data_IF_708056925329
#
_entry.id   IF_708056925329
#
_cell.length_a   1.000
_cell.length_b   1.000
_cell.length_c   1.000
_cell.angle_alpha   90.00
_cell.angle_beta   90.00
_cell.angle_gamma   90.00
#
_symmetry.space_group_name_H-M   'P 1'
#
loop_
_entity.id
_entity.type
_entity.pdbx_description
1 polymer ?
#
# COMPACT_ATOMS: atom_id res chain seq x y z
N UNK A 1 -5.18 41.58 13.47
CA UNK A 1 -5.93 40.21 13.57
C UNK A 1 -4.93 39.98 12.43
N UNK A 2 -4.25 38.45 13.32
CA UNK A 2 -3.33 37.47 12.80
C UNK A 2 -3.81 36.20 12.44
N UNK A 3 -4.19 36.12 10.50
CA UNK A 3 -4.57 35.01 10.46
C UNK A 3 -3.67 33.72 10.66
N UNK A 4 -4.40 32.86 11.35
CA UNK A 4 -3.77 31.46 10.76
C UNK A 4 -3.67 30.75 9.54
N UNK A 5 -3.11 29.36 9.16
CA UNK A 5 -3.98 28.82 8.30
C UNK A 5 -5.12 27.65 8.37
N UNK A 6 -6.65 28.35 8.26
CA UNK A 6 -7.36 27.03 8.60
C UNK A 6 -7.36 26.18 7.79
N UNK A 7 -6.93 25.02 7.85
CA UNK A 7 -6.52 23.78 7.21
C UNK A 7 -7.03 22.46 8.45
N UNK A 8 -7.55 21.58 8.50
CA UNK A 8 -7.45 20.25 8.77
C UNK A 8 -6.69 19.36 8.87
N UNK A 9 -6.04 18.81 9.67
CA UNK A 9 -5.20 17.47 9.66
C UNK A 9 -6.10 16.87 8.29
N UNK A 10 -7.41 16.21 8.30
CA UNK A 10 -8.19 15.68 7.48
C UNK A 10 -8.01 16.28 5.86
N UNK A 11 -7.94 17.28 5.60
CA UNK A 11 -7.87 18.30 4.31
C UNK A 11 -6.50 18.22 3.61
N UNK A 12 -5.41 18.18 4.89
CA UNK A 12 -3.97 18.12 4.09
C UNK A 12 -4.46 16.86 3.75
N UNK A 13 -4.59 15.66 4.21
CA UNK A 13 -4.27 14.11 4.39
C UNK A 13 -5.50 13.99 2.69
N UNK A 14 -6.04 14.34 2.85
CA UNK A 14 -7.11 14.31 1.22
C UNK A 14 -6.17 15.07 0.11
N UNK A 15 -5.55 15.84 0.37
CA UNK A 15 -4.86 16.69 -0.65
C UNK A 15 -3.83 16.19 -1.26
N UNK A 16 -2.57 15.61 -0.43
CA UNK A 16 -1.72 14.71 -0.19
C UNK A 16 -1.79 13.31 -1.03
N UNK A 17 -3.24 12.60 -0.64
CA UNK A 17 -3.76 11.46 -1.09
C UNK A 17 -4.55 11.98 -3.13
N UNK A 18 -4.90 12.97 -3.05
CA UNK A 18 -5.42 13.33 -4.40
C UNK A 18 -4.35 13.70 -5.38
N UNK A 19 -2.87 13.86 -5.44
CA UNK A 19 -1.88 13.86 -6.10
C UNK A 19 -1.41 12.22 -6.35
N UNK A 20 -1.37 11.43 -5.65
CA UNK A 20 -0.89 10.04 -5.67
C UNK A 20 -2.14 9.24 -6.35
N UNK A 21 -3.49 9.81 -6.60
CA UNK A 21 -4.36 8.74 -7.54
C UNK A 21 -4.14 9.23 -8.70
N UNK A 22 -3.65 10.18 -8.96
CA UNK A 22 -3.62 10.21 -10.84
C UNK A 22 -1.91 9.74 -11.01
N UNK A 23 -0.74 9.54 -10.07
CA UNK A 23 -0.03 8.30 -10.24
C UNK A 23 -0.03 7.13 -10.46
N UNK A 24 -0.97 6.66 -9.99
CA UNK A 24 -1.01 5.13 -9.71
C UNK A 24 -2.06 4.63 -9.94
N UNK A 25 -2.84 5.08 -11.06
CA UNK A 25 -4.27 4.02 -11.76
C UNK A 25 -4.01 3.53 -12.52
N UNK A 26 -2.53 3.56 -13.63
CA UNK A 26 -1.84 2.64 -14.32
C UNK A 26 -1.43 1.18 -14.20
N UNK A 27 -0.73 0.71 -13.31
CA UNK A 27 -0.03 -0.65 -12.91
C UNK A 27 -1.37 -1.51 -12.31
N UNK A 28 -2.13 -0.94 -11.09
CA UNK A 28 -2.99 -1.91 -10.68
C UNK A 28 -4.01 -2.61 -11.97
N UNK A 29 -4.36 -1.81 -13.17
CA UNK A 29 -5.49 -2.29 -14.08
C UNK A 29 -4.91 -2.69 -15.31
N UNK A 30 -3.94 -2.14 -15.64
CA UNK A 30 -3.18 -2.64 -16.89
C UNK A 30 -2.11 -3.59 -16.67
N UNK A 31 -1.04 -3.63 -15.21
CA UNK A 31 0.10 -4.10 -15.12
C UNK A 31 0.95 -3.77 -15.84
N UNK A 32 2.37 -4.61 -15.91
CA UNK A 32 3.45 -4.35 -16.49
C UNK A 32 3.62 -4.90 -17.77
N UNK A 33 4.51 -4.57 -18.58
CA UNK A 33 4.72 -5.05 -19.79
C UNK A 33 5.12 -6.60 -19.80
N UNK A 34 4.95 -7.52 -18.73
CA UNK A 34 5.78 -8.78 -18.23
C UNK A 34 4.66 -9.23 -17.69
N UNK A 35 3.52 -8.55 -16.99
CA UNK A 35 3.10 -9.01 -15.85
C UNK A 35 1.35 -8.52 -16.38
N UNK A 36 0.34 -9.17 -15.84
CA UNK A 36 -0.93 -8.42 -16.41
C UNK A 36 -1.49 -8.38 -14.73
N UNK A 37 -2.11 -7.30 -15.04
CA UNK A 37 -3.12 -6.45 -14.53
C UNK A 37 -4.31 -6.56 -14.08
N UNK A 38 -5.25 -6.17 -13.43
CA UNK A 38 -6.32 -6.35 -12.80
C UNK A 38 -7.51 -6.89 -14.26
N UNK A 39 -7.45 -5.89 -14.89
CA UNK A 39 -8.56 -6.38 -16.47
C UNK A 39 -7.84 -7.21 -17.15
N UNK A 40 -6.62 -7.43 -17.50
CA UNK A 40 -6.17 -8.80 -18.17
C UNK A 40 -6.46 -10.33 -17.40
N UNK A 41 -6.01 -9.85 -15.88
CA UNK A 41 -6.59 -11.07 -15.34
C UNK A 41 -8.46 -11.62 -15.53
N UNK A 42 -8.71 -10.36 -15.63
CA UNK A 42 -10.31 -10.52 -15.80
C UNK A 42 -10.97 -11.12 -16.81
N UNK A 43 -10.13 -10.77 -18.27
CA UNK A 43 -9.96 -11.79 -19.43
C UNK A 43 -9.74 -13.24 -19.24
N UNK A 44 -8.49 -13.24 -18.46
CA UNK A 44 -7.83 -14.89 -18.37
C UNK A 44 -9.11 -15.47 -17.62
N UNK A 45 -9.76 -15.32 -16.89
CA UNK A 45 -10.91 -15.87 -15.74
C UNK A 45 -12.04 -16.06 -16.55
N UNK A 46 -12.45 -14.87 -17.51
CA UNK A 46 -13.54 -15.19 -18.18
C UNK A 46 -13.53 -16.05 -19.21
N UNK A 47 -11.98 -16.69 -20.17
CA UNK A 47 -11.60 -17.89 -20.99
C UNK A 47 -11.40 -18.41 -20.16
N UNK A 48 -11.51 -19.14 -18.44
CA UNK A 48 -11.21 -20.31 -17.62
C UNK A 48 -9.76 -20.31 -17.49
N UNK A 49 -9.08 -19.68 -18.08
CA UNK A 49 -7.29 -19.81 -17.95
C UNK A 49 -6.75 -20.35 -15.99
N UNK A 50 -6.33 -21.50 -16.16
CA UNK A 50 -6.24 -21.63 -14.62
C UNK A 50 -4.52 -20.90 -14.40
N UNK A 51 -3.51 -20.89 -15.59
CA UNK A 51 -2.31 -20.67 -15.84
C UNK A 51 -1.65 -19.98 -14.26
N UNK A 52 -1.44 -20.06 -13.33
CA UNK A 52 -0.73 -18.75 -12.31
C UNK A 52 0.07 -17.73 -12.82
N UNK A 53 0.36 -18.06 -14.02
CA UNK A 53 1.01 -16.85 -15.01
C UNK A 53 0.51 -15.40 -15.03
N UNK A 54 -1.19 -15.66 -15.64
CA UNK A 54 -2.02 -15.09 -16.40
C UNK A 54 -2.51 -14.50 -14.87
N UNK A 55 -2.53 -14.85 -13.63
CA UNK A 55 -3.15 -14.65 -12.72
C UNK A 55 -2.08 -13.78 -11.53
N UNK A 56 -1.73 -12.61 -11.56
CA UNK A 56 -0.50 -12.39 -10.81
C UNK A 56 -0.94 -11.81 -9.90
N UNK A 57 -0.78 -12.03 -9.25
CA UNK A 57 -0.95 -11.30 -7.48
C UNK A 57 -0.38 -9.64 -7.14
N UNK A 58 -1.47 -8.83 -7.29
CA UNK A 58 -0.82 -7.41 -6.87
C UNK A 58 0.04 -7.33 -5.61
N UNK A 59 0.86 -6.63 -5.70
CA UNK A 59 1.71 -6.68 -4.38
C UNK A 59 2.18 -5.29 -4.15
N UNK A 60 1.98 -4.71 -3.26
CA UNK A 60 2.35 -3.68 -2.52
C UNK A 60 3.81 -3.63 -2.18
N UNK A 61 5.18 -3.05 -1.79
CA UNK A 61 5.89 -3.16 -0.72
C UNK A 61 7.07 -1.95 -1.20
N UNK A 62 6.61 -1.10 0.39
CA UNK A 62 7.32 0.34 0.45
C UNK A 62 7.44 0.40 1.67
N UNK A 63 8.27 1.30 2.03
CA UNK A 63 8.64 2.49 3.16
C UNK A 63 7.28 2.47 3.86
N UNK A 64 7.82 2.91 5.46
CA UNK A 64 6.58 2.62 5.96
C UNK A 64 6.02 4.42 5.54
N UNK A 65 4.87 4.47 6.23
CA UNK A 65 4.15 6.06 5.78
C UNK A 65 4.36 6.92 4.18
N UNK A 66 4.53 6.02 3.39
CA UNK A 66 4.83 6.11 1.91
C UNK A 66 2.74 6.04 1.31
N UNK A 67 1.83 5.57 2.38
CA UNK A 67 0.76 5.43 1.57
C UNK A 67 0.11 4.39 1.37
N UNK A 68 0.78 3.03 1.43
CA UNK A 68 0.34 1.88 1.42
C UNK A 68 -1.21 1.29 1.52
N UNK A 69 -1.55 1.75 2.55
CA UNK A 69 -3.05 1.20 3.28
C UNK A 69 -3.78 2.24 2.28
N UNK A 70 -3.49 3.55 2.24
CA UNK A 70 -4.46 4.13 1.50
C UNK A 70 -4.76 3.92 -0.11
N UNK A 71 -3.65 3.04 -0.32
CA UNK A 71 -3.67 2.46 -2.03
C UNK A 71 -4.64 1.53 -1.86
N UNK A 72 -4.58 0.54 -0.62
CA UNK A 72 -5.35 -0.17 -0.69
C UNK A 72 -6.78 0.23 -0.50
N UNK A 73 -7.11 1.01 0.44
CA UNK A 73 -8.51 1.88 0.69
C UNK A 73 -9.25 2.20 -0.67
N UNK A 74 -8.21 2.72 -1.51
CA UNK A 74 -8.83 3.33 -2.58
C UNK A 74 -9.08 2.21 -3.50
N UNK A 75 -8.50 1.21 -3.93
CA UNK A 75 -8.30 0.55 -4.51
C UNK A 75 -9.66 -0.34 -5.40
N UNK A 76 -11.27 0.15 -5.11
CA UNK A 76 -12.00 -0.18 -5.30
C UNK A 76 -12.48 1.09 -6.24
N UNK A 77 -12.60 2.14 -5.87
CA UNK A 77 -12.53 4.00 -6.29
C UNK A 77 -11.71 3.75 -7.51
N UNK A 78 -10.13 3.43 -7.62
CA UNK A 78 -9.69 3.41 -8.75
C UNK A 78 -10.44 2.56 -9.71
N UNK A 79 -10.64 1.11 -9.37
CA UNK A 79 -10.90 0.11 -10.41
C UNK A 79 -12.47 0.77 -11.26
N UNK A 80 -13.30 1.70 -10.53
CA UNK A 80 -14.46 2.23 -10.31
C UNK A 80 -14.40 3.31 -11.88
N UNK A 81 -13.60 4.43 -11.23
CA UNK A 81 -13.21 5.23 -12.31
C UNK A 81 -12.01 4.68 -13.51
N UNK A 82 -12.13 3.82 -13.61
CA UNK A 82 -11.09 3.20 -14.79
C UNK A 82 -11.82 2.11 -15.19
N UNK A 83 -13.09 1.73 -14.67
CA UNK A 83 -14.13 1.07 -15.31
C UNK A 83 -14.78 2.28 -16.25
N UNK A 84 -15.24 3.34 -15.55
CA UNK A 84 -16.34 3.97 -16.57
C UNK A 84 -15.93 4.31 -18.20
N UNK A 85 -14.93 4.42 -17.90
CA UNK A 85 -14.11 4.87 -19.36
C UNK A 85 -13.68 3.60 -20.56
N UNK A 86 -13.94 2.84 -19.84
CA UNK A 86 -13.86 0.81 -20.43
C UNK A 86 -14.92 0.92 -21.30
N UNK A 87 -15.03 0.16 -22.86
CA UNK A 87 -16.00 -0.43 -23.84
C UNK A 87 -16.77 -1.61 -23.21
N UNK A 88 -16.22 -2.17 -21.76
CA UNK A 88 -16.45 -3.67 -21.78
C UNK A 88 -17.58 -3.14 -20.74
N UNK A 89 -18.95 -3.55 -20.94
CA UNK A 89 -20.20 -3.09 -20.21
C UNK A 89 -20.44 -4.45 -18.83
N UNK A 90 -19.44 -5.74 -19.19
CA UNK A 90 -19.68 -6.88 -18.24
C UNK A 90 -18.22 -6.72 -17.28
N UNK A 91 -17.60 -5.92 -17.71
CA UNK A 91 -16.44 -5.53 -16.73
C UNK A 91 -17.14 -4.24 -15.85
N UNK A 92 -17.70 -3.46 -16.64
CA UNK A 92 -18.58 -2.63 -15.62
C UNK A 92 -19.40 -2.83 -14.62
N UNK A 93 -20.54 -3.90 -14.91
CA UNK A 93 -21.64 -4.38 -14.12
C UNK A 93 -20.55 -4.79 -12.77
N UNK A 94 -19.69 -5.35 -13.26
CA UNK A 94 -18.83 -6.11 -12.22
C UNK A 94 -17.94 -5.81 -10.88
N UNK A 95 -17.48 -4.83 -11.51
CA UNK A 95 -16.97 -3.59 -10.66
C UNK A 95 -18.06 -3.05 -10.09
N UNK A 96 -19.25 -2.75 -10.53
CA UNK A 96 -20.20 -1.81 -9.85
C UNK A 96 -20.61 -3.09 -8.73
N UNK A 97 -20.60 -4.06 -8.95
CA UNK A 97 -21.00 -4.72 -8.42
C UNK A 97 -19.84 -5.58 -7.02
N UNK A 98 -19.00 -4.66 -7.20
CA UNK A 98 -17.16 -5.25 -6.43
C UNK A 98 -17.64 -4.74 -4.61
N UNK A 99 -17.33 -5.99 -3.82
CA UNK A 99 -17.06 -5.28 -2.68
C UNK A 99 -15.25 -5.53 -2.37
N UNK A 100 -15.18 -4.42 -0.97
CA UNK A 100 -13.83 -4.35 -0.84
C UNK A 100 -14.01 -4.97 0.64
N UNK A 101 -13.15 -5.61 0.83
CA UNK A 101 -12.63 -6.09 2.37
C UNK A 101 -11.39 -5.89 2.96
N UNK A 102 -10.75 -5.11 3.71
CA UNK A 102 -9.77 -4.49 4.06
C UNK A 102 -9.23 -5.67 5.66
N UNK A 103 -8.33 -6.28 5.48
CA UNK A 103 -7.86 -7.13 6.31
C UNK A 103 -6.44 -6.56 6.90
N UNK A 104 -6.06 -6.43 8.11
CA UNK A 104 -4.73 -5.87 8.41
C UNK A 104 -3.96 -6.98 9.16
N UNK A 105 -2.93 -7.09 9.12
CA UNK A 105 -1.98 -7.49 11.01
C UNK A 105 -1.09 -7.26 11.72
N UNK A 106 -1.56 -5.80 11.41
CA UNK A 106 -0.83 -4.87 12.62
C UNK A 106 -2.47 -4.65 13.60
N UNK A 107 -2.28 -3.42 13.42
CA UNK A 107 -3.26 -2.62 14.63
C UNK A 107 -4.65 -2.81 14.54
N UNK A 108 -4.92 -3.03 16.31
CA UNK A 108 -6.24 -3.78 16.12
C UNK A 108 -6.67 -5.31 15.81
N UNK A 109 -5.61 -5.81 14.84
CA UNK A 109 -5.96 -7.22 14.65
C UNK A 109 -4.04 -8.08 14.35
N UNK A 110 -3.38 -7.93 15.67
CA UNK A 110 -1.98 -8.17 15.11
C UNK A 110 -1.79 -9.56 15.11
N UNK A 111 -0.80 -9.55 14.14
CA UNK A 111 -0.36 -11.21 13.98
C UNK A 111 0.05 -11.62 15.67
N UNK A 112 -0.33 -13.20 15.53
CA UNK A 112 0.29 -13.77 16.62
C UNK A 112 0.23 -15.40 16.78
N UNK A 113 -0.02 -15.74 17.28
CA UNK A 113 0.50 -17.18 17.45
C UNK A 113 -0.64 -17.86 17.08
N UNK A 114 -1.96 -17.64 17.66
CA UNK A 114 -3.54 -18.15 17.04
C UNK A 114 -3.14 -18.21 15.74
N UNK A 115 -2.74 -17.37 14.73
CA UNK A 115 -2.04 -17.32 13.18
C UNK A 115 -1.91 -18.53 12.81
N UNK A 116 -0.20 -18.58 13.58
CA UNK A 116 0.29 -19.33 13.32
C UNK A 116 -0.28 -20.92 13.52
N UNK A 117 -1.08 -21.08 14.99
CA UNK A 117 -1.09 -22.26 15.07
C UNK A 117 -2.67 -23.12 14.23
N UNK A 118 -3.25 -21.82 13.61
CA UNK A 118 -4.84 -22.60 12.98
C UNK A 118 -3.93 -22.21 11.14
N UNK A 119 -3.11 -21.79 11.06
CA UNK A 119 -2.27 -21.73 9.78
C UNK A 119 -2.91 -20.34 9.01
N UNK A 120 -2.50 -20.57 7.73
CA UNK A 120 -2.39 -18.94 7.24
C UNK A 120 -3.66 -19.11 6.23
N UNK A 121 -3.99 -19.81 5.61
CA UNK A 121 -5.05 -19.62 5.07
C UNK A 121 -6.27 -19.52 5.82
N UNK A 122 -6.74 -20.02 7.02
CA UNK A 122 -7.88 -19.89 7.77
C UNK A 122 -7.25 -18.94 8.81
N UNK A 123 -6.34 -17.97 9.22
CA UNK A 123 -5.97 -17.02 9.52
C UNK A 123 -7.16 -15.94 8.52
N UNK A 124 -6.36 -15.95 7.43
CA UNK A 124 -7.11 -14.85 6.31
C UNK A 124 -7.97 -14.84 6.22
N UNK A 125 -8.70 -16.02 6.42
CA UNK A 125 -10.46 -16.84 6.17
C UNK A 125 -11.45 -16.07 7.38
N UNK A 126 -10.85 -16.03 8.11
CA UNK A 126 -11.30 -15.44 9.54
C UNK A 126 -11.60 -14.37 9.75
N UNK A 127 -10.38 -13.68 9.21
CA UNK A 127 -10.29 -12.41 9.21
C UNK A 127 -11.05 -11.21 8.05
N UNK A 128 -11.40 -12.35 6.85
CA UNK A 128 -12.19 -11.77 6.03
C UNK A 128 -14.06 -11.78 6.23
N UNK A 129 -13.71 -12.79 7.46
CA UNK A 129 -15.62 -13.05 7.74
C UNK A 129 -15.39 -11.44 8.93
N UNK A 130 -14.27 -11.52 9.95
CA UNK A 130 -14.72 -10.42 10.74
C UNK A 130 -15.12 -9.17 9.94
N UNK A 131 -14.09 -9.01 9.15
CA UNK A 131 -14.25 -7.78 8.44
C UNK A 131 -15.74 -7.31 8.08
N UNK A 132 -16.04 -8.72 7.23
CA UNK A 132 -17.32 -8.60 6.52
C UNK A 132 -18.41 -8.55 7.33
N UNK A 133 -18.70 -9.58 8.19
CA UNK A 133 -20.15 -9.34 8.85
C UNK A 133 -19.98 -8.48 10.52
N UNK A 134 -18.90 -8.63 11.05
CA UNK A 134 -18.19 -8.46 12.30
C UNK A 134 -18.14 -6.99 12.80
N UNK A 135 -17.04 -6.56 11.53
CA UNK A 135 -16.82 -5.30 11.95
C UNK A 135 -17.87 -3.93 12.70
N UNK A 136 -17.54 -3.25 12.70
CA UNK A 136 -18.55 -2.39 13.65
C UNK A 136 -19.41 -2.61 14.66
N UNK A 137 -19.05 -3.97 15.20
CA UNK A 137 -19.54 -4.46 16.88
C UNK A 137 -18.37 -4.13 17.36
N UNK A 138 -18.79 -4.36 19.04
CA UNK A 138 -17.72 -4.84 20.06
C UNK A 138 -17.17 -5.44 20.05
N UNK A 139 -16.75 -6.55 19.18
CA UNK A 139 -16.16 -7.67 19.42
C UNK A 139 -15.00 -8.18 18.60
N UNK A 140 -13.94 -7.66 18.86
CA UNK A 140 -12.75 -7.46 18.24
C UNK A 140 -12.28 -8.81 18.42
N UNK A 141 -11.47 -8.57 17.26
CA UNK A 141 -10.62 -9.89 16.07
C UNK A 141 -10.43 -11.33 17.37
N UNK A 142 -9.52 -10.88 17.98
CA UNK A 142 -8.91 -11.91 19.03
C UNK A 142 -10.25 -12.78 19.95
N UNK A 143 -11.26 -11.76 20.26
CA UNK A 143 -12.52 -12.62 20.97
C UNK A 143 -13.36 -13.33 20.08
N UNK A 144 -13.80 -13.14 18.76
CA UNK A 144 -13.97 -13.17 17.93
C UNK A 144 -13.80 -14.75 17.43
N UNK A 145 -12.11 -15.25 16.98
CA UNK A 145 -11.01 -16.52 16.60
C UNK A 145 -11.93 -17.24 18.07
N UNK A 146 -11.25 -16.79 19.33
CA UNK A 146 -12.16 -17.72 20.26
C UNK A 146 -13.40 -18.03 20.44
N UNK A 147 -14.46 -17.54 19.69
CA UNK A 147 -16.26 -17.93 19.86
C UNK A 147 -15.77 -18.89 18.73
N UNK A 148 -14.93 -18.77 17.82
CA UNK A 148 -15.12 -19.93 16.73
C UNK A 148 -14.63 -20.78 16.53
N UNK A 149 -13.83 -21.21 17.89
CA UNK A 149 -12.19 -22.25 18.00
C UNK A 149 -13.70 -22.99 19.48
N UNK A 150 -14.10 -22.45 20.21
CA UNK A 150 -15.25 -22.27 21.15
C UNK A 150 -16.76 -23.20 20.85
N UNK A 151 -16.91 -22.76 19.39
CA UNK A 151 -18.00 -23.18 18.68
C UNK A 151 -17.54 -24.29 18.05
N UNK A 152 -16.84 -24.38 17.06
CA UNK A 152 -16.98 -25.06 16.06
C UNK A 152 -15.83 -26.39 16.19
N UNK A 153 -15.95 -27.39 15.78
CA UNK A 153 -15.21 -28.95 16.22
C UNK A 153 -14.10 -28.64 15.31
N UNK A 154 -14.40 -28.51 14.02
CA UNK A 154 -12.80 -27.80 12.99
C UNK A 154 -12.66 -26.81 12.43
N UNK A 155 -12.16 -25.80 12.75
CA UNK A 155 -11.21 -24.37 12.14
C UNK A 155 -10.75 -25.10 10.68
N UNK A 156 -10.58 -26.14 10.37
CA UNK A 156 -10.64 -26.43 8.88
C UNK A 156 -11.71 -25.88 7.91
N UNK A 157 -13.01 -25.74 8.51
CA UNK A 157 -14.52 -25.38 7.45
C UNK A 157 -13.88 -23.97 7.52
N UNK A 158 -13.09 -23.30 7.71
CA UNK A 158 -13.26 -21.96 7.80
C UNK A 158 -12.23 -21.73 6.54
N UNK A 159 -11.63 -22.49 5.45
CA UNK A 159 -10.95 -22.20 4.40
C UNK A 159 -11.71 -20.53 3.43
N UNK A 160 -10.55 -20.41 2.47
CA UNK A 160 -10.86 -19.19 2.09
C UNK A 160 -12.22 -19.69 0.74
N UNK A 161 -11.89 -21.05 0.53
CA UNK A 161 -13.11 -20.94 -0.86
C UNK A 161 -14.80 -21.03 -0.31
N UNK A 162 -15.05 -21.76 1.12
CA UNK A 162 -16.33 -21.89 1.96
C UNK A 162 -16.66 -19.97 2.49
N UNK A 163 -15.50 -19.64 3.06
CA UNK A 163 -15.49 -18.13 3.22
C UNK A 163 -16.15 -16.97 2.56
N UNK A 164 -15.49 -16.75 0.90
CA UNK A 164 -15.90 -16.27 0.03
C UNK A 164 -17.34 -16.80 -0.52
N UNK A 165 -17.23 -17.88 -0.76
CA UNK A 165 -18.87 -18.68 -1.10
C UNK A 165 -19.89 -18.55 -0.23
N UNK A 166 -19.52 -17.93 1.27
CA UNK A 166 -20.57 -17.43 2.00
C UNK A 166 -20.59 -16.03 1.69
N UNK A 167 -20.12 -15.14 1.11
CA UNK A 167 -20.09 -14.39 1.40
C UNK A 167 -20.62 -13.48 -0.16
N UNK A 168 -20.47 -14.28 -1.36
CA UNK A 168 -21.08 -14.87 -2.62
C UNK A 168 -22.76 -14.39 -2.64
N UNK A 169 -22.77 -15.69 -1.84
CA UNK A 169 -24.17 -15.67 -0.93
C UNK A 169 -24.75 -14.83 -0.49
N UNK A 170 -24.31 -14.18 0.48
CA UNK A 170 -25.05 -13.00 1.38
C UNK A 170 -24.93 -11.98 0.45
N UNK A 171 -24.33 -11.44 -0.60
CA UNK A 171 -24.25 -10.48 -1.42
C UNK A 171 -25.47 -10.74 -2.64
N UNK A 172 -25.99 -11.68 -3.17
CA UNK A 172 -27.09 -12.20 -3.55
C UNK A 172 -26.80 -11.86 -5.23
N UNK A 173 -25.97 -11.56 -5.37
CA UNK A 173 -26.08 -10.79 -7.09
C UNK A 173 -25.09 -11.94 -8.04
N UNK A 174 -25.61 -12.00 -8.97
CA UNK A 174 -24.77 -12.97 -10.36
C UNK A 174 -23.79 -13.58 -10.34
N UNK A 175 -22.77 -11.65 -10.34
CA UNK A 175 -21.60 -12.10 -10.61
C UNK A 175 -21.30 -10.70 -9.56
N UNK A 176 -20.13 -10.81 -8.97
CA UNK A 176 -19.07 -10.58 -7.79
C UNK A 176 -18.14 -10.66 -8.14
N UNK A 177 -17.23 -8.90 -7.80
CA UNK A 177 -15.68 -9.42 -7.45
C UNK A 177 -15.52 -8.74 -6.46
N UNK A 178 -14.48 -9.55 -5.65
CA UNK A 178 -14.03 -9.46 -4.12
C UNK A 178 -12.90 -8.64 -4.30
N UNK A 179 -12.78 -7.88 -3.55
CA UNK A 179 -11.03 -7.47 -3.56
C UNK A 179 -11.15 -6.93 -2.59
N UNK A 180 -9.89 -7.93 -2.05
CA UNK A 180 -9.34 -8.37 -1.23
C UNK A 180 -8.25 -7.67 -0.76
N UNK A 181 -7.95 -6.34 -0.01
CA UNK A 181 -6.91 -5.87 0.89
C UNK A 181 -6.25 -6.65 1.49
N UNK A 182 -5.17 -6.99 1.79
CA UNK A 182 -4.17 -7.13 2.89
C UNK A 182 -3.08 -6.84 3.03
N UNK A 183 -3.24 -6.19 4.21
CA UNK A 183 -2.08 -5.14 4.53
C UNK A 183 -1.48 -5.78 5.72
N UNK A 184 0.25 -5.18 5.55
CA UNK A 184 0.78 -5.60 7.38
C UNK A 184 1.26 -7.12 6.90
N UNK A 185 1.29 -7.80 6.01
CA UNK A 185 1.58 -9.43 5.64
C UNK A 185 3.07 -9.59 5.93
N UNK A 186 3.82 -8.49 5.99
CA UNK A 186 5.22 -8.88 7.24
C UNK A 186 5.41 -9.17 8.22
N UNK A 187 4.16 -9.02 9.22
CA UNK A 187 4.14 -9.41 10.22
C UNK A 187 4.25 -11.12 10.27
N UNK A 188 3.14 -11.46 9.31
CA UNK A 188 2.96 -12.49 9.31
C UNK A 188 4.26 -13.27 9.02
N UNK A 189 4.94 -12.96 8.19
CA UNK A 189 6.41 -13.34 7.54
C UNK A 189 7.23 -13.87 8.82
N UNK A 190 7.55 -12.47 9.25
CA UNK A 190 8.39 -12.49 10.75
C UNK A 190 7.96 -13.35 11.75
N UNK A 191 6.75 -13.51 12.11
CA UNK A 191 6.05 -14.43 12.69
C UNK A 191 6.47 -16.26 12.62
N UNK A 192 6.05 -16.35 11.06
CA UNK A 192 6.16 -18.24 10.75
C UNK A 192 5.81 -17.29 9.30
N UNK A 193 7.57 -18.24 8.41
CA UNK A 193 7.46 -18.09 6.95
C UNK A 193 6.24 -19.08 6.44
N UNK A 194 6.24 -20.48 7.42
CA UNK A 194 5.09 -21.46 7.02
C UNK A 194 3.93 -20.88 6.81
N UNK A 195 3.30 -20.46 7.52
CA UNK A 195 1.64 -19.86 7.97
C UNK A 195 2.37 -18.89 6.82
N UNK A 196 2.81 -17.82 6.44
CA UNK A 196 2.90 -16.88 5.14
C UNK A 196 3.04 -17.34 4.04
N UNK A 197 3.65 -18.55 3.69
CA UNK A 197 3.51 -19.10 2.20
C UNK A 197 2.03 -19.87 2.37
N UNK A 198 1.90 -20.46 2.83
CA UNK A 198 0.30 -21.25 2.82
C UNK A 198 -0.89 -20.42 2.60
N UNK A 199 -0.87 -19.35 3.87
CA UNK A 199 -1.73 -17.33 3.15
C UNK A 199 -1.17 -17.52 1.31
N UNK A 200 -0.19 -17.39 1.18
CA UNK A 200 0.13 -16.98 -0.22
C UNK A 200 -0.47 -17.81 -1.24
N UNK A 201 -0.18 -19.09 -1.23
CA UNK A 201 -0.65 -20.21 -2.34
C UNK A 201 -2.41 -20.18 -1.94
N UNK A 202 -2.87 -20.20 -0.76
CA UNK A 202 -4.01 -20.17 -0.48
C UNK A 202 -5.18 -19.09 -1.59
N UNK A 203 -4.21 -18.23 -1.57
CA UNK A 203 -4.80 -16.75 -2.28
C UNK A 203 -4.63 -16.68 -3.32
N UNK A 204 -3.60 -17.38 -3.98
CA UNK A 204 -2.98 -17.42 -5.61
C UNK A 204 -3.89 -18.95 -6.21
N UNK A 205 -4.06 -19.76 -5.54
CA UNK A 205 -5.17 -20.96 -6.01
C UNK A 205 -6.48 -19.82 -6.28
N UNK A 206 -6.78 -19.51 -5.34
CA UNK A 206 -7.84 -19.18 -5.61
C UNK A 206 -8.12 -18.03 -6.79
N UNK A 207 -7.00 -17.15 -7.31
CA UNK A 207 -6.50 -16.18 -8.42
C UNK A 207 -6.66 -17.21 -9.63
N UNK A 208 -6.30 -18.42 -9.48
CA UNK A 208 -6.76 -19.58 -10.81
C UNK A 208 -7.91 -20.52 -10.70
N UNK A 209 -8.68 -20.15 -9.77
CA UNK A 209 -10.01 -20.50 -9.58
C UNK A 209 -10.79 -19.91 -10.57
N UNK A 210 -11.59 -20.95 -11.69
CA UNK A 210 -12.68 -20.00 -12.33
C UNK A 210 -13.84 -20.49 -11.73
N UNK A 211 -14.62 -19.81 -10.89
CA UNK A 211 -16.15 -19.37 -10.02
C UNK A 211 -16.53 -18.62 -10.82
N UNK A 212 -17.95 -19.45 -11.81
CA UNK A 212 -18.50 -18.14 -12.56
C UNK A 212 -19.51 -16.93 -12.48
N UNK A 213 -19.33 -17.36 -10.90
CA UNK A 213 -20.30 -16.01 -9.57
C UNK A 213 -19.11 -15.47 -9.40
N UNK A 214 -17.95 -15.33 -9.44
CA UNK A 214 -17.06 -14.62 -8.52
C UNK A 214 -15.51 -14.71 -9.43
N UNK A 215 -15.18 -12.89 -9.47
CA UNK A 215 -13.67 -12.95 -9.29
C UNK A 215 -13.09 -12.14 -8.22
N UNK A 216 -12.15 -12.98 -7.69
CA UNK A 216 -10.95 -12.91 -6.40
C UNK A 216 -10.13 -11.88 -7.11
N UNK A 217 -9.68 -10.67 -6.63
CA UNK A 217 -8.50 -9.68 -6.76
C UNK A 217 -8.02 -9.76 -5.37
N UNK A 218 -7.31 -10.19 -4.69
CA UNK A 218 -5.84 -9.80 -3.42
C UNK A 218 -5.25 -8.70 -3.67
N UNK A 219 -4.84 -7.97 -2.98
CA UNK A 219 -4.08 -6.77 -2.83
C UNK A 219 -2.94 -7.01 -1.47
N UNK A 220 -1.96 -7.24 -1.74
CA UNK A 220 -0.81 -7.83 -0.81
C UNK A 220 -0.38 -6.60 -0.57
N UNK A 221 -0.13 -5.85 0.55
CA UNK A 221 0.83 -4.98 1.44
C UNK A 221 1.91 -5.44 2.58
N UNK A 222 3.02 -5.19 2.48
CA UNK A 222 3.55 -5.08 3.05
C UNK A 222 4.91 -4.18 3.63
N UNK A 223 5.60 -3.87 4.55
CA UNK A 223 6.54 -2.60 4.79
C UNK A 223 7.59 -3.69 4.51
N UNK A 224 8.73 -3.42 3.68
CA UNK A 224 9.97 -3.90 3.16
C UNK A 224 10.89 -3.20 3.87
N UNK A 225 11.49 -3.84 4.38
CA UNK A 225 13.33 -3.69 5.18
C UNK A 225 14.04 -5.38 4.37
N UNK A 226 13.25 -6.00 4.24
CA UNK A 226 13.82 -7.25 3.51
C UNK A 226 12.74 -7.38 2.24
N UNK A 227 13.59 -7.97 1.03
CA UNK A 227 12.84 -7.72 -0.07
C UNK A 227 11.36 -9.17 -0.41
N UNK A 228 10.59 -8.88 0.69
CA UNK A 228 9.34 -9.47 0.42
C UNK A 228 9.03 -9.94 -0.87
N UNK A 229 9.53 -9.33 -2.29
CA UNK A 229 9.46 -9.76 -3.15
C UNK A 229 9.69 -11.23 -3.39
N UNK A 230 11.26 -11.59 -2.93
CA UNK A 230 11.52 -12.68 -3.25
C UNK A 230 11.35 -13.73 -2.71
N UNK A 231 10.17 -13.78 -1.55
CA UNK A 231 9.68 -15.21 -0.85
C UNK A 231 7.93 -15.47 -1.69
N UNK A 232 7.32 -14.42 -2.24
CA UNK A 232 6.27 -14.22 -2.91
C UNK A 232 6.96 -14.56 -4.18
N UNK A 233 7.68 -14.65 -5.19
CA UNK A 233 7.92 -15.12 -6.07
C UNK A 233 8.63 -17.08 -6.07
N UNK A 234 8.87 -17.27 -4.90
CA UNK A 234 8.79 -18.42 -4.40
C UNK A 234 7.53 -19.23 -4.75
N UNK A 235 6.55 -18.67 -4.16
CA UNK A 235 4.63 -18.80 -3.97
C UNK A 235 4.33 -19.40 -5.49
N UNK A 236 5.28 -19.89 -5.84
CA UNK A 236 4.31 -19.93 -7.63
C UNK A 236 3.38 -19.34 -8.57
N UNK A 237 3.22 -18.12 -7.81
CA UNK A 237 2.22 -17.13 -8.43
C UNK A 237 3.23 -15.90 -8.42
N UNK A 238 3.30 -15.45 -9.72
CA UNK A 238 4.00 -13.99 -9.85
C UNK A 238 3.38 -12.84 -9.48
N UNK A 239 4.23 -11.85 -8.52
CA UNK A 239 4.04 -10.99 -7.85
C UNK A 239 3.72 -9.62 -9.27
N UNK A 240 2.65 -9.05 -8.80
CA UNK A 240 2.55 -7.50 -10.05
C UNK A 240 2.79 -6.79 -9.17
N UNK A 241 4.20 -6.37 -8.87
CA UNK A 241 4.64 -5.28 -8.18
C UNK A 241 3.81 -3.44 -8.22
N UNK A 242 3.36 -3.00 -7.61
CA UNK A 242 2.52 -1.99 -7.37
C UNK A 242 3.33 -1.02 -6.98
N UNK A 243 4.34 0.00 -7.91
CA UNK A 243 5.00 0.79 -7.08
C UNK A 243 4.88 2.32 -6.44
N UNK A 244 5.39 2.40 -5.54
CA UNK A 244 5.01 3.34 -4.49
C UNK A 244 5.77 4.58 -4.73
N UNK A 245 6.26 5.00 -5.65
CA UNK A 245 7.68 6.12 -5.46
C UNK A 245 7.22 7.54 -4.83
N UNK A 246 8.08 8.23 -4.13
CA UNK A 246 8.56 9.05 -3.52
C UNK A 246 7.28 10.85 -4.71
N UNK A 247 6.66 11.51 -3.83
CA UNK A 247 5.59 12.67 -4.87
C UNK A 247 6.79 13.63 -5.18
N UNK A 248 6.94 13.74 -6.51
CA UNK A 248 7.39 15.03 -7.11
C UNK A 248 7.58 16.23 -6.53
N UNK A 249 8.44 16.93 -6.91
CA UNK A 249 8.73 18.43 -5.87
C UNK A 249 7.33 19.32 -6.68
N UNK A 250 6.78 19.07 -7.78
CA UNK A 250 5.54 20.14 -8.36
C UNK A 250 4.49 19.19 -7.67
N UNK A 251 4.18 18.06 -7.55
CA UNK A 251 3.32 17.57 -6.91
C UNK A 251 3.21 17.92 -5.28
N UNK A 252 3.87 18.22 -4.83
CA UNK A 252 4.23 18.58 -3.52
C UNK A 252 3.97 20.39 -3.33
N UNK A 253 4.58 21.11 -4.21
CA UNK A 253 4.10 22.53 -4.46
C UNK A 253 2.66 22.99 -4.76
N UNK A 254 2.26 22.17 -5.64
CA UNK A 254 0.45 21.89 -5.79
C UNK A 254 -0.25 21.46 -4.76
N UNK A 255 0.02 20.98 -4.39
CA UNK A 255 -0.38 20.17 -2.90
C UNK A 255 -0.59 21.53 -1.75
N UNK A 256 0.72 22.28 -1.56
CA UNK A 256 0.86 23.59 -0.53
C UNK A 256 -0.05 24.18 -1.35
N UNK A 257 -0.33 24.82 -2.36
CA UNK A 257 -1.01 25.50 -3.28
C UNK A 257 -2.30 25.48 -2.99
N UNK A 258 -3.40 24.17 -2.86
CA UNK A 258 -4.10 23.63 -2.54
C UNK A 258 -4.68 23.75 -1.46
N UNK A 259 -3.73 23.72 -0.66
CA UNK A 259 -3.73 24.23 0.93
C UNK A 259 -3.40 25.52 1.48
N UNK A 260 -3.14 26.32 0.22
CA UNK A 260 -3.31 28.21 0.49
C UNK A 260 -1.73 28.73 1.35
N UNK A 261 -0.93 27.44 1.50
CA UNK A 261 0.34 27.53 1.82
C UNK A 261 1.45 28.58 1.08
N UNK A 262 1.94 29.89 0.83
CA UNK A 262 2.55 30.77 0.12
C UNK A 262 4.01 29.92 -0.45
N UNK A 263 3.70 29.03 -1.09
CA UNK A 263 5.17 27.70 -1.83
C UNK A 263 5.48 28.64 -3.16
N UNK A 264 4.74 29.86 -3.63
CA UNK A 264 5.40 30.45 -4.72
C UNK A 264 5.84 31.05 -4.24
N UNK A 265 6.32 32.41 -3.03
CA UNK A 265 6.38 33.28 -2.43
C UNK A 265 7.55 33.16 -1.60
N UNK A 266 7.15 32.04 -1.26
CA UNK A 266 7.86 31.50 0.42
C UNK A 266 8.99 30.88 -0.43
N UNK A 267 10.80 31.39 -0.01
CA UNK A 267 11.68 30.47 -0.91
C UNK A 267 12.27 29.26 0.41
N UNK A 268 11.55 29.39 1.76
CA UNK A 268 11.79 28.58 2.88
C UNK A 268 11.32 26.92 2.29
N UNK A 269 9.95 27.38 2.05
CA UNK A 269 8.97 26.00 1.39
C UNK A 269 9.38 25.17 0.15
N UNK A 270 10.21 26.19 -0.48
CA UNK A 270 10.86 25.24 -1.28
C UNK A 270 12.10 24.87 -1.21
N UNK A 271 12.43 24.73 0.09
CA UNK A 271 14.10 24.42 0.32
C UNK A 271 13.11 23.51 1.13
N UNK A 272 12.53 23.45 2.50
CA UNK A 272 12.29 22.26 3.44
C UNK A 272 11.65 21.08 2.69
N UNK A 273 10.29 21.21 1.43
CA UNK A 273 9.84 20.71 0.83
C UNK A 273 10.83 19.56 -0.06
N UNK A 274 11.89 20.47 -0.41
CA UNK A 274 13.48 19.85 -0.68
C UNK A 274 13.79 18.93 0.24
N UNK A 275 13.96 19.00 1.68
CA UNK A 275 14.21 17.95 2.70
C UNK A 275 13.24 17.38 3.15
N UNK A 276 11.54 17.49 3.03
CA UNK A 276 10.80 16.50 2.72
C UNK A 276 10.84 15.57 1.79
N UNK A 277 11.10 15.69 0.54
CA UNK A 277 11.41 14.76 -0.35
C UNK A 277 10.34 14.04 -1.11
N UNK A 278 8.98 14.24 -1.00
CA UNK A 278 7.92 13.67 -1.68
C UNK A 278 7.39 12.68 -0.29
N UNK A 279 8.22 12.39 0.53
CA UNK A 279 7.41 10.99 1.90
C UNK A 279 5.95 12.00 2.07
N UNK A 280 5.22 10.68 1.94
CA UNK A 280 3.61 11.32 2.04
C UNK A 280 3.84 11.67 3.60
N UNK A 281 3.88 10.66 4.53
CA UNK A 281 3.36 10.71 5.98
C UNK A 281 4.46 11.99 6.54
N UNK A 282 5.95 12.53 5.75
CA UNK A 282 6.49 13.17 6.09
C UNK A 282 5.84 15.05 5.94
N UNK A 283 5.54 14.87 4.69
CA UNK A 283 4.64 16.10 4.08
C UNK A 283 3.40 16.33 4.92
N UNK A 284 2.46 14.91 5.17
CA UNK A 284 1.46 15.31 6.09
C UNK A 284 2.23 16.17 7.43
N UNK A 285 2.95 16.10 8.23
CA UNK A 285 2.80 16.30 9.28
C UNK A 285 3.82 18.20 9.19
N UNK A 286 4.68 17.80 7.77
CA UNK A 286 5.23 19.19 7.86
C UNK A 286 4.20 20.09 7.64
N UNK A 287 2.82 20.02 6.80
CA UNK A 287 1.87 20.72 6.61
C UNK A 287 1.10 21.11 7.93
N UNK A 288 1.03 19.68 8.66
CA UNK A 288 -0.05 20.22 10.32
C UNK A 288 1.06 20.66 10.73
N UNK A 289 2.12 20.32 11.31
CA UNK A 289 2.57 21.65 11.75
C UNK A 289 3.23 23.43 11.27
N UNK A 290 3.14 23.43 10.25
CA UNK A 290 3.18 24.58 9.19
C UNK A 290 1.71 25.60 9.72
N UNK A 291 0.72 24.53 9.89
CA UNK A 291 -1.00 25.49 9.90
C UNK A 291 -0.85 26.03 11.35
N UNK A 292 -0.07 25.47 12.32
CA UNK A 292 -0.12 26.13 13.39
C UNK A 292 0.53 27.31 13.81
N UNK A 293 1.09 27.86 13.18
CA UNK A 293 1.95 29.33 12.85
C UNK A 293 1.27 30.11 12.44
N UNK A 294 1.36 31.87 12.56
CA UNK A 294 0.59 32.58 11.98
C UNK A 294 0.80 32.90 10.37
N UNK A 295 -0.11 32.95 9.61
CA UNK A 295 0.84 33.18 8.29
C UNK A 295 1.98 34.10 8.22
N UNK A 296 2.67 33.88 7.44
CA UNK A 296 4.39 34.63 6.89
C UNK A 296 5.04 34.40 8.06
N UNK A 297 4.97 33.70 9.60
CA UNK A 297 6.14 33.43 10.91
C UNK A 297 6.28 32.21 11.10
N UNK A 298 6.15 31.92 10.04
CA UNK A 298 6.50 30.17 10.42
C UNK A 298 8.37 29.46 10.71
N UNK A 299 8.34 29.00 11.75
CA UNK A 299 9.93 28.93 12.31
C UNK A 299 9.86 27.52 11.58
N UNK A 300 10.27 27.11 10.29
CA UNK A 300 10.92 25.95 9.51
C UNK A 300 11.63 25.25 10.88
N UNK A 301 12.65 25.87 11.27
CA UNK A 301 13.27 24.73 11.94
C UNK A 301 12.90 24.30 13.41
N UNK A 302 11.66 25.05 13.93
CA UNK A 302 11.21 24.07 15.14
C UNK A 302 10.34 23.32 14.51
N UNK A 303 8.99 23.70 13.18
CA UNK A 303 8.77 22.70 12.40
C UNK A 303 9.54 20.88 12.16
N UNK A 304 10.10 21.42 11.50
CA UNK A 304 10.90 20.57 10.66
C UNK A 304 11.62 19.59 12.38
N UNK A 305 12.33 20.18 13.26
CA UNK A 305 12.47 19.30 14.95
C UNK A 305 10.72 18.44 14.97
N UNK A 306 9.94 19.29 14.71
CA UNK A 306 8.78 18.28 15.75
C UNK A 306 8.08 17.61 14.51
N UNK A 307 8.04 17.61 13.39
CA UNK A 307 7.96 16.54 12.33
C UNK A 307 9.35 15.18 12.24
N UNK A 308 10.06 15.37 13.13
CA UNK A 308 11.27 14.80 13.50
C UNK A 308 10.51 13.52 14.38
N UNK A 309 10.54 14.23 15.49
CA UNK A 309 9.94 13.57 16.75
C UNK A 309 9.25 12.64 16.40
N UNK A 310 7.81 13.20 15.77
CA UNK A 310 6.52 12.90 15.04
C UNK A 310 6.76 11.62 14.58
N UNK A 311 7.63 11.31 13.74
CA UNK A 311 8.67 10.46 12.58
C UNK A 311 8.94 9.34 13.54
N UNK A 312 9.88 9.70 14.46
CA UNK A 312 10.83 8.88 15.56
C UNK A 312 9.77 8.18 16.24
N UNK A 313 8.65 8.67 16.74
CA UNK A 313 7.82 7.98 17.72
C UNK A 313 7.07 6.77 16.85
N UNK A 314 6.81 6.76 15.32
CA UNK A 314 6.45 5.80 14.91
C UNK A 314 7.00 4.96 14.46
N UNK A 315 8.23 5.06 13.86
CA UNK A 315 9.06 4.15 13.03
C UNK A 315 10.36 4.10 14.02
N UNK A 316 10.99 2.67 13.41
CA UNK A 316 12.19 2.69 14.09
C UNK A 316 13.17 2.92 12.26
N UNK A 317 14.12 4.11 12.44
CA UNK A 317 14.48 4.38 10.96
C UNK A 317 15.86 3.87 11.52
N UNK A 318 17.10 2.96 12.93
CA UNK A 318 17.69 2.62 13.06
C UNK A 318 18.32 1.63 11.55
N UNK A 319 17.60 0.21 12.12
CA UNK A 319 17.22 -1.03 11.11
C UNK A 319 17.55 -0.26 9.71
N UNK A 320 16.78 0.43 9.25
CA UNK A 320 16.82 0.75 7.89
C UNK A 320 18.05 1.10 7.58
N UNK A 321 18.89 2.37 8.58
CA UNK A 321 20.08 3.10 8.30
C UNK A 321 21.11 2.49 8.03
N UNK A 322 21.11 1.33 9.16
CA UNK A 322 22.45 -0.18 9.18
C UNK A 322 22.29 -0.35 7.84
N UNK A 323 20.83 -0.82 7.17
CA UNK A 323 21.07 -1.57 5.91
C UNK A 323 21.52 -1.36 4.79
N UNK A 324 21.59 -0.01 4.72
CA UNK A 324 21.66 0.73 3.46
C UNK A 324 22.81 2.12 3.69
N UNK A 325 23.25 1.62 4.86
CA UNK A 325 24.73 2.90 5.22
C UNK A 325 25.59 3.56 3.80
N UNK A 326 25.30 2.57 2.75
CA UNK A 326 26.46 2.19 1.68
C UNK A 326 25.59 3.56 0.62
N UNK A 327 24.54 3.15 0.74
CA UNK A 327 23.52 3.94 -0.03
C UNK A 327 23.29 5.87 0.66
N UNK A 328 23.07 5.58 2.00
CA UNK A 328 23.08 6.54 2.31
C UNK A 328 24.14 7.64 2.84
N UNK A 329 25.69 6.86 2.48
CA UNK A 329 26.87 7.99 2.58
C UNK A 329 26.71 8.20 1.02
N UNK A 330 26.43 7.61 -0.04
CA UNK A 330 26.50 7.71 -1.58
C UNK A 330 25.69 9.78 -1.65
N UNK A 331 24.45 9.53 -0.98
CA UNK A 331 23.16 10.36 -0.92
C UNK A 331 24.06 12.01 -0.30
N UNK A 332 24.68 11.41 1.19
CA UNK A 332 25.02 12.37 1.82
C UNK A 332 26.59 12.70 1.35
N UNK A 333 27.34 12.40 0.63
CA UNK A 333 28.36 12.49 -0.23
C UNK A 333 27.88 13.58 -1.78
N UNK A 334 26.84 13.37 -1.80
CA UNK A 334 26.60 13.80 -3.15
C UNK A 334 27.51 12.75 -4.21
N UNK A 335 27.28 12.02 -4.34
CA UNK A 335 27.97 10.81 -5.28
C UNK A 335 27.18 10.71 -5.95
N UNK A 336 27.41 10.47 -7.41
CA UNK A 336 26.90 9.71 -8.83
C UNK A 336 27.36 8.56 -8.53
N UNK A 337 25.91 7.22 -8.38
CA UNK A 337 26.12 6.14 -8.24
C UNK A 337 25.32 5.61 -9.48
N UNK A 338 26.03 4.65 -9.98
CA UNK A 338 26.18 3.54 -10.95
C UNK A 338 23.94 3.12 -10.86
N UNK A 339 23.32 3.41 -11.72
CA UNK A 339 22.29 3.27 -11.54
C UNK A 339 22.02 0.79 -11.74
N UNK A 340 21.81 0.38 -10.92
CA UNK A 340 21.89 -1.02 -10.15
C UNK A 340 20.22 -1.33 -9.91
N UNK A 341 20.02 -2.65 -9.90
CA UNK A 341 19.06 -2.94 -9.27
C UNK A 341 18.25 -2.92 -8.78
N UNK A 342 19.60 -2.83 -7.47
CA UNK A 342 19.00 -2.55 -5.80
C UNK A 342 18.61 -0.76 -5.78
N UNK A 343 19.36 0.09 -6.88
CA UNK A 343 18.53 0.73 -6.62
C UNK A 343 17.46 1.25 -7.34
N UNK A 344 17.05 0.76 -8.35
CA UNK A 344 16.00 0.44 -8.92
C UNK A 344 14.32 0.10 -8.35
N UNK A 345 14.83 -0.84 -7.27
CA UNK A 345 13.84 -1.34 -6.63
C UNK A 345 13.72 -0.27 -5.23
N UNK A 346 14.68 0.19 -4.46
CA UNK A 346 14.59 1.35 -3.32
C UNK A 346 13.79 2.64 -4.30
N UNK A 347 14.20 3.76 -5.51
CA UNK A 347 12.87 3.89 -5.96
C UNK A 347 11.61 3.39 -6.14
N UNK A 348 11.49 2.08 -6.81
CA UNK A 348 9.89 1.79 -6.71
C UNK A 348 8.90 1.64 -5.38
N UNK A 349 9.91 1.37 -3.89
CA UNK A 349 10.15 0.81 -2.61
C UNK A 349 9.09 2.61 -2.06
N UNK A 350 9.89 3.42 -2.72
CA UNK A 350 8.98 4.90 -2.36
C UNK A 350 10.34 5.54 -1.49
N UNK A 351 11.53 4.85 -1.17
CA UNK A 351 12.44 5.03 -0.55
C UNK A 351 13.62 5.82 -1.00
N UNK A 352 13.68 6.29 -1.99
CA UNK A 352 15.02 6.98 -2.30
C UNK A 352 14.25 7.72 -4.00
N UNK A 353 14.86 9.59 -4.03
CA UNK A 353 14.40 10.31 -5.49
C UNK A 353 15.52 9.66 -6.14
N UNK A 354 15.71 9.31 -7.33
CA UNK A 354 16.76 8.95 -8.73
C UNK A 354 16.71 10.84 -9.34
N UNK A 355 18.26 11.38 -9.39
CA UNK A 355 17.70 12.87 -10.30
C UNK A 355 18.88 12.11 -11.25
N UNK A 356 18.20 12.68 -12.70
CA UNK A 356 19.44 12.09 -13.83
C UNK A 356 20.95 12.78 -13.51
N UNK A 357 22.04 12.10 -13.86
CA UNK A 357 23.55 12.79 -14.32
C UNK A 357 23.06 13.03 -15.75
N UNK A 358 22.69 14.39 -16.44
CA UNK A 358 22.57 14.72 -17.64
C UNK A 358 23.97 14.48 -18.35
N UNK A 359 25.32 14.53 -17.96
CA UNK A 359 26.60 14.64 -17.88
C UNK A 359 26.79 12.95 -17.88
N UNK A 360 26.59 11.94 -17.67
CA UNK A 360 26.33 10.69 -17.68
C UNK A 360 25.51 9.87 -17.23
N UNK A 361 25.12 9.35 -19.17
CA UNK A 361 24.45 7.91 -19.34
C UNK A 361 24.76 6.82 -18.30
N UNK A 362 23.84 6.72 -17.20
CA UNK A 362 23.69 5.61 -16.27
C UNK A 362 24.17 5.65 -15.04
N UNK A 363 24.35 7.01 -14.62
CA UNK A 363 25.02 7.58 -13.41
C UNK A 363 23.17 8.43 -12.76
N UNK A 364 23.60 8.19 -11.26
CA UNK A 364 21.96 9.04 -11.26
C UNK A 364 22.28 9.21 -9.35
N UNK A 365 21.91 10.44 -9.15
CA UNK A 365 22.11 11.58 -7.67
C UNK A 365 21.26 10.64 -6.96
N UNK A 366 21.54 9.85 -6.28
CA UNK A 366 20.44 9.71 -4.83
C UNK A 366 20.01 10.56 -3.84
N UNK A 367 18.71 11.06 -3.68
CA UNK A 367 18.13 11.90 -2.86
C UNK A 367 17.38 10.69 -1.63
N UNK A 368 18.09 10.74 -0.44
CA UNK A 368 17.06 10.53 0.81
C UNK A 368 15.91 11.56 1.04
N UNK A 369 14.64 11.31 1.76
CA UNK A 369 14.07 11.92 2.73
C UNK A 369 15.24 12.87 3.67
N UNK A 370 15.64 13.78 4.01
CA UNK A 370 16.48 14.04 5.19
C UNK A 370 16.37 13.58 6.07
N UNK A 371 14.60 13.49 6.83
CA UNK A 371 13.83 13.02 7.95
C UNK A 371 14.48 12.02 7.97
N UNK A 372 14.95 10.42 6.98
CA UNK A 372 15.32 8.97 7.09
C UNK A 372 16.72 8.95 7.24
N UNK A 373 17.64 9.67 7.81
CA UNK A 373 18.89 10.48 7.98
C UNK A 373 19.00 10.47 9.57
#
# INVERSE_FOLDING_TARGET
FSQKYIVTPEYILSCVQKYRRSTYESPPKNGTLNTNGVKKRYYAFLNKIIDHNFHPIPFIAAGPGTGKTRVLEESLNMMQQCAENDSDSDLKELVNNAVLIYVTYGNASAASLTDRNIGGEISLSLRILHQYFVEGSHLNFCDFVMIIQNTFLNIADFNLNRVLSTIILDINKKKVMIINCIDEINKIYELDNSTFKDMVNAIGSHCCTSNDSMFYVPFLAGTIYKPLHQIVTKSMHPPLPIPLPLLGIDHMLEIGRRLQFPVDTNYHFHRYLGDVSGHCRTLEFFYQQCSDFIVNTIDFLQVMTDVRILLSERYTFEEFVHDNSDIIAGCLLDEAMILNDRIKELKQYGIVILEEDYNQSKRVYLRLPYIML
#
